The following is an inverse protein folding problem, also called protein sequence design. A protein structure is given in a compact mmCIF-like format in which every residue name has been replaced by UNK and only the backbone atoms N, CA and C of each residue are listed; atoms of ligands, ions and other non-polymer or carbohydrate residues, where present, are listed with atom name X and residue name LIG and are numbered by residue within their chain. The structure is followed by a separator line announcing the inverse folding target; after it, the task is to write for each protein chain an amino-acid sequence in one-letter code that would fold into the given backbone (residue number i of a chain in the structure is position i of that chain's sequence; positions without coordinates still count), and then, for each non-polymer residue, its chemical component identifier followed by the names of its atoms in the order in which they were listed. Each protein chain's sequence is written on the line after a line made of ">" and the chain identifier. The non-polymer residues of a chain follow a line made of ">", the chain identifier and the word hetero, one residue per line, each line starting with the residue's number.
data_IF_557991423130
#
_entry.id   IF_557991423130
#
_cell.length_a   1.000
_cell.length_b   1.000
_cell.length_c   1.000
_cell.angle_alpha   90.00
_cell.angle_beta   90.00
_cell.angle_gamma   90.00
#
_symmetry.space_group_name_H-M   'P 1'
#
loop_
_entity.id
_entity.type
_entity.pdbx_description
1 polymer ?
#
# COMPACT_ATOMS: atom_id res chain seq x y z
N UNK A 1 -33.51 -49.97 9.21
CA UNK A 1 -32.10 -49.93 7.94
C UNK A 1 -32.99 -48.87 7.50
N UNK A 2 -32.62 -47.29 7.24
CA UNK A 2 -33.54 -46.85 6.17
C UNK A 2 -32.78 -45.52 6.26
N UNK A 3 -32.18 -44.92 7.83
CA UNK A 3 -32.07 -43.75 7.62
C UNK A 3 -30.45 -43.26 7.08
N UNK A 4 -29.23 -43.80 7.17
CA UNK A 4 -27.52 -43.74 6.94
C UNK A 4 -28.02 -43.26 5.55
N UNK A 5 -28.13 -43.87 4.39
CA UNK A 5 -28.34 -43.70 2.82
C UNK A 5 -28.74 -42.41 2.62
N UNK A 6 -29.66 -41.92 3.03
CA UNK A 6 -30.75 -40.60 2.68
C UNK A 6 -29.32 -39.10 3.79
N UNK A 7 -28.73 -39.72 4.23
CA UNK A 7 -27.54 -38.73 4.94
C UNK A 7 -27.00 -38.15 4.01
N UNK A 8 -25.86 -39.46 3.16
CA UNK A 8 -25.13 -39.25 2.44
C UNK A 8 -25.43 -38.64 1.26
N UNK A 9 -26.59 -38.71 0.32
CA UNK A 9 -27.61 -38.60 -0.82
C UNK A 9 -27.52 -37.37 -0.28
N UNK A 10 -28.03 -36.54 1.25
CA UNK A 10 -28.80 -35.08 1.47
C UNK A 10 -27.11 -34.01 1.45
N UNK A 11 -25.68 -35.23 1.93
CA UNK A 11 -24.54 -33.92 1.86
C UNK A 11 -24.11 -34.13 0.38
N UNK A 12 -24.23 -34.96 -0.79
CA UNK A 12 -24.02 -34.84 -1.86
C UNK A 12 -24.42 -33.05 -2.36
N UNK A 13 -26.03 -33.80 -2.48
CA UNK A 13 -26.74 -32.89 -2.96
C UNK A 13 -26.82 -31.56 -2.52
N UNK A 14 -25.92 -30.64 -1.33
CA UNK A 14 -25.70 -29.46 -0.53
C UNK A 14 -24.89 -28.83 -1.64
N UNK A 15 -24.85 -27.56 -1.53
CA UNK A 15 -24.17 -26.76 -2.48
C UNK A 15 -22.49 -26.50 -2.09
N UNK A 16 -22.44 -27.24 -0.79
CA UNK A 16 -21.29 -26.77 -0.05
C UNK A 16 -20.42 -27.95 -0.24
N UNK A 17 -21.19 -29.03 -0.84
CA UNK A 17 -19.90 -30.17 -1.46
C UNK A 17 -19.12 -29.69 -2.48
N UNK A 18 -18.04 -30.50 -1.96
CA UNK A 18 -16.58 -30.06 -2.13
C UNK A 18 -15.88 -31.62 -3.06
N UNK A 19 -16.25 -32.85 -2.24
CA UNK A 19 -15.60 -34.01 -2.90
C UNK A 19 -16.03 -35.18 -2.40
N UNK A 20 -15.96 -36.31 -2.79
CA UNK A 20 -16.66 -37.37 -1.77
C UNK A 20 -15.17 -38.46 -2.43
N UNK A 21 -15.12 -39.43 -1.19
CA UNK A 21 -13.79 -40.05 -1.71
C UNK A 21 -14.11 -41.36 -0.98
N UNK A 22 -13.89 -42.66 -1.73
CA UNK A 22 -14.65 -44.00 -1.21
C UNK A 22 -13.42 -44.89 -0.78
N UNK A 23 -13.74 -45.21 0.16
CA UNK A 23 -12.60 -46.18 1.46
C UNK A 23 -12.85 -47.70 0.70
N UNK A 24 -14.27 -47.84 0.81
CA UNK A 24 -14.66 -49.37 0.07
C UNK A 24 -15.98 -49.12 0.25
N UNK A 25 -16.80 -50.38 -0.07
CA UNK A 25 -18.38 -50.34 -0.50
C UNK A 25 -19.40 -49.85 0.78
N UNK A 26 -18.83 -49.95 2.32
CA UNK A 26 -19.41 -49.77 3.23
C UNK A 26 -18.74 -48.14 4.18
N UNK A 27 -17.94 -47.13 3.33
CA UNK A 27 -17.61 -46.45 3.54
C UNK A 27 -16.95 -45.31 2.82
N UNK A 28 -17.67 -44.14 2.60
CA UNK A 28 -17.48 -42.58 2.02
C UNK A 28 -16.42 -41.66 2.55
N UNK A 29 -15.60 -40.77 2.63
CA UNK A 29 -15.92 -39.87 3.10
C UNK A 29 -16.65 -38.39 2.51
N UNK A 30 -17.21 -37.80 2.81
CA UNK A 30 -17.86 -36.46 2.11
C UNK A 30 -16.88 -35.15 2.65
N UNK A 31 -16.07 -34.24 1.87
CA UNK A 31 -15.90 -33.15 1.52
C UNK A 31 -16.54 -32.28 1.42
N UNK A 32 -17.03 -31.38 2.81
CA UNK A 32 -17.73 -29.80 2.44
C UNK A 32 -16.95 -28.69 2.72
N UNK A 33 -17.48 -27.63 1.56
CA UNK A 33 -16.94 -26.43 1.99
C UNK A 33 -17.10 -25.95 3.52
N UNK A 34 -16.78 -25.03 4.17
CA UNK A 34 -16.83 -24.10 4.87
C UNK A 34 -18.42 -22.96 4.65
N UNK A 35 -19.87 -23.25 5.51
CA UNK A 35 -20.70 -22.48 5.56
C UNK A 35 -20.28 -21.28 5.65
N UNK A 36 -19.81 -20.91 6.58
CA UNK A 36 -19.17 -19.67 7.59
C UNK A 36 -17.37 -19.66 7.64
N UNK A 37 -17.35 -18.59 7.32
CA UNK A 37 -15.81 -17.82 7.39
C UNK A 37 -15.51 -16.54 8.31
N UNK A 38 -14.93 -17.02 9.15
CA UNK A 38 -14.89 -15.61 10.21
C UNK A 38 -14.04 -14.57 9.73
N UNK A 39 -14.02 -13.27 9.72
CA UNK A 39 -13.01 -12.08 8.72
C UNK A 39 -12.68 -11.62 10.44
N UNK A 40 -11.64 -12.26 10.78
CA UNK A 40 -10.95 -11.08 12.01
C UNK A 40 -9.53 -10.82 11.31
N UNK A 41 -9.85 -10.60 10.46
CA UNK A 41 -8.91 -9.92 9.72
C UNK A 41 -9.04 -8.06 9.66
N UNK A 42 -8.03 -7.91 9.77
CA UNK A 42 -8.57 -5.71 9.53
C UNK A 42 -8.27 -5.53 8.32
N UNK A 43 -9.06 -6.29 7.11
CA UNK A 43 -8.81 -5.31 5.58
C UNK A 43 -9.33 -4.22 5.55
N UNK A 44 -10.36 -4.44 6.23
CA UNK A 44 -11.17 -2.94 5.94
C UNK A 44 -10.06 -1.71 6.78
N UNK A 45 -9.44 -2.05 7.63
CA UNK A 45 -8.31 -0.76 8.20
C UNK A 45 -7.16 -0.73 7.47
N UNK A 46 -6.72 -2.18 6.62
CA UNK A 46 -5.79 -2.01 5.87
C UNK A 46 -5.95 -1.61 4.62
N UNK A 47 -7.09 -1.50 3.91
CA UNK A 47 -7.81 -0.63 3.09
C UNK A 47 -7.66 0.42 3.27
N UNK A 48 -8.34 1.22 4.49
CA UNK A 48 -8.32 2.33 4.97
C UNK A 48 -6.54 3.37 4.94
N UNK A 49 -5.84 2.54 5.62
CA UNK A 49 -4.01 3.07 5.26
C UNK A 49 -3.77 2.56 4.09
N UNK A 50 -3.96 2.07 3.07
CA UNK A 50 -3.48 2.35 1.65
C UNK A 50 -3.88 3.63 1.18
N UNK A 51 -5.57 3.72 0.94
CA UNK A 51 -5.97 5.08 0.84
C UNK A 51 -5.18 6.28 1.04
N UNK A 52 -5.28 6.37 2.44
CA UNK A 52 -4.35 7.11 2.89
C UNK A 52 -2.96 7.51 2.47
N UNK A 53 -2.11 6.03 2.28
CA UNK A 53 -0.96 6.78 1.64
C UNK A 53 -0.89 7.01 0.17
N UNK A 54 -2.06 6.61 -0.78
CA UNK A 54 -1.92 7.16 -1.73
C UNK A 54 -2.61 8.80 -1.55
N UNK A 55 -3.31 8.83 -1.15
CA UNK A 55 -3.59 10.19 -0.92
C UNK A 55 -2.82 11.47 -0.67
N UNK A 56 -1.77 10.74 0.28
CA UNK A 56 -0.72 11.59 0.45
C UNK A 56 0.12 12.10 -0.52
N UNK A 57 0.85 10.43 -1.01
CA UNK A 57 1.42 10.66 -2.33
C UNK A 57 0.85 11.66 -3.83
N UNK A 58 -0.15 11.48 -3.62
CA UNK A 58 -0.74 12.32 -4.85
C UNK A 58 -1.26 13.95 -4.74
N UNK A 59 -1.29 14.16 -3.09
CA UNK A 59 -1.03 15.54 -2.91
C UNK A 59 0.11 16.53 -3.04
N UNK A 60 1.29 14.99 -2.68
CA UNK A 60 2.66 15.56 -2.90
C UNK A 60 2.89 15.75 -4.56
N UNK A 61 2.39 14.84 -5.41
CA UNK A 61 2.21 15.31 -6.56
C UNK A 61 1.61 15.97 -7.47
N UNK A 62 0.55 16.29 -6.99
CA UNK A 62 -0.51 17.70 -7.69
C UNK A 62 -0.42 18.80 -6.80
N UNK A 63 -0.66 18.57 -5.80
CA UNK A 63 -0.53 19.78 -4.91
C UNK A 63 0.45 20.82 -4.76
N UNK A 64 1.97 19.63 -4.72
CA UNK A 64 2.96 20.64 -4.49
C UNK A 64 4.23 20.63 -5.71
N UNK A 65 4.48 19.25 -5.91
CA UNK A 65 5.73 19.50 -7.68
C UNK A 65 5.12 20.08 -8.73
N UNK A 66 3.35 19.37 -9.00
CA UNK A 66 3.05 19.88 -10.25
C UNK A 66 3.02 21.63 -9.89
N UNK A 67 2.69 22.25 -9.14
CA UNK A 67 2.52 23.65 -8.59
C UNK A 67 3.83 24.21 -8.81
N UNK A 68 5.19 23.51 -8.12
CA UNK A 68 6.06 24.15 -7.94
C UNK A 68 7.10 23.88 -9.01
N UNK A 69 7.12 22.78 -9.63
CA UNK A 69 7.67 22.87 -10.81
C UNK A 69 7.32 22.95 -12.42
N UNK A 70 5.97 22.97 -12.58
CA UNK A 70 4.62 23.11 -13.75
C UNK A 70 5.43 22.02 -14.84
N UNK A 71 5.88 22.54 -15.50
CA UNK A 71 6.29 21.72 -17.16
C UNK A 71 8.10 21.24 -16.52
N UNK A 72 8.70 21.95 -16.01
CA UNK A 72 10.10 21.59 -15.40
C UNK A 72 10.28 20.52 -14.62
N UNK A 73 9.32 19.59 -14.59
CA UNK A 73 9.31 18.09 -13.68
C UNK A 73 8.70 16.92 -14.88
N UNK A 74 9.43 15.85 -14.29
CA UNK A 74 8.44 14.49 -15.04
C UNK A 74 8.75 13.43 -13.80
N UNK A 75 7.67 12.70 -13.75
CA UNK A 75 7.58 11.52 -12.98
C UNK A 75 8.37 9.99 -13.95
N UNK A 76 9.53 10.28 -13.07
CA UNK A 76 10.08 8.79 -14.31
C UNK A 76 9.70 7.47 -13.42
N UNK A 77 8.86 7.62 -12.31
CA UNK A 77 8.47 6.35 -11.54
C UNK A 77 7.95 6.48 -10.29
N UNK A 78 7.25 5.42 -9.70
CA UNK A 78 6.33 5.54 -8.73
C UNK A 78 6.34 4.05 -7.96
N UNK A 79 6.65 4.31 -6.73
CA UNK A 79 6.33 3.03 -5.43
C UNK A 79 5.24 3.27 -4.53
N UNK A 80 5.44 2.00 -3.88
CA UNK A 80 4.16 2.06 -2.63
C UNK A 80 4.72 3.49 -1.52
N UNK A 81 5.99 4.00 -1.60
CA UNK A 81 5.90 4.97 -0.69
C UNK A 81 7.05 6.30 -1.14
N UNK A 82 7.31 6.25 -2.94
CA UNK A 82 8.49 6.53 -2.95
C UNK A 82 7.97 7.18 -4.37
N UNK A 83 8.36 8.30 -4.67
CA UNK A 83 8.31 9.07 -6.13
C UNK A 83 9.87 9.05 -6.81
N UNK A 84 10.01 8.77 -7.84
CA UNK A 84 11.14 9.34 -8.62
C UNK A 84 10.67 10.92 -9.88
N UNK A 85 11.09 11.85 -9.71
CA UNK A 85 10.66 12.68 -10.44
C UNK A 85 12.66 12.68 -11.02
N UNK A 86 12.70 13.39 -12.28
CA UNK A 86 12.84 14.25 -12.76
C UNK A 86 12.71 15.54 -12.86
N UNK A 87 13.83 16.23 -12.40
CA UNK A 87 13.39 18.20 -12.30
C UNK A 87 14.64 18.66 -13.11
N UNK A 88 14.18 19.50 -14.06
CA UNK A 88 14.70 20.46 -15.47
C UNK A 88 14.66 21.85 -14.83
N UNK A 89 15.93 22.83 -15.44
CA UNK A 89 15.74 24.31 -15.38
C UNK A 89 15.75 25.00 -13.53
N UNK A 90 15.44 24.07 -13.10
CA UNK A 90 14.78 24.57 -11.55
C UNK A 90 15.79 23.74 -10.54
N UNK A 91 17.00 24.35 -9.82
CA UNK A 91 17.19 23.73 -8.20
C UNK A 91 16.03 22.89 -7.29
N UNK A 92 16.26 21.54 -7.55
CA UNK A 92 15.52 21.19 -6.36
C UNK A 92 15.93 21.27 -4.74
N UNK A 93 17.20 21.58 -4.50
CA UNK A 93 17.60 22.10 -3.35
C UNK A 93 17.12 23.42 -2.57
N UNK A 94 16.98 24.59 -3.73
CA UNK A 94 16.46 25.70 -3.16
C UNK A 94 14.95 25.61 -2.63
N UNK A 95 14.56 24.51 -3.61
CA UNK A 95 12.94 24.78 -3.80
C UNK A 95 12.73 23.81 -2.01
N UNK A 96 13.35 23.12 -1.61
CA UNK A 96 13.48 22.28 -0.36
C UNK A 96 13.51 23.11 0.75
N UNK A 97 14.74 24.02 0.85
CA UNK A 97 15.10 24.96 2.05
C UNK A 97 13.88 25.87 1.86
N UNK A 98 13.05 26.30 1.15
CA UNK A 98 12.20 27.20 1.06
C UNK A 98 11.05 26.27 2.04
N UNK A 99 11.01 25.20 1.66
CA UNK A 99 9.41 24.79 1.25
C UNK A 99 9.19 23.57 2.65
N UNK A 100 10.63 23.23 3.18
CA UNK A 100 11.28 22.32 4.27
C UNK A 100 9.97 21.97 5.01
N UNK A 101 9.70 23.13 5.98
CA UNK A 101 8.77 22.95 7.05
C UNK A 101 7.36 22.09 6.73
N UNK A 102 6.68 22.36 4.94
CA UNK A 102 5.44 21.75 4.96
C UNK A 102 5.80 20.65 4.36
N UNK A 103 6.26 20.17 3.58
CA UNK A 103 6.60 19.01 2.86
C UNK A 103 7.46 17.86 3.01
N UNK A 104 8.54 18.66 3.48
CA UNK A 104 9.67 17.35 3.79
C UNK A 104 9.96 17.25 5.43
N UNK A 105 10.28 16.09 5.67
CA UNK A 105 10.86 15.33 6.78
C UNK A 105 12.45 15.57 6.25
N UNK A 106 13.17 16.79 7.03
CA UNK A 106 14.24 16.79 6.59
C UNK A 106 15.55 16.60 7.96
N UNK A 107 14.90 15.97 9.14
CA UNK A 107 14.95 15.94 10.48
C UNK A 107 16.64 14.90 10.81
N UNK A 108 16.91 13.85 9.69
CA UNK A 108 17.83 13.19 9.36
C UNK A 108 19.23 13.85 8.56
N UNK A 109 19.26 14.95 8.32
CA UNK A 109 20.11 15.65 7.64
C UNK A 109 21.18 16.05 8.43
N UNK A 110 22.48 16.16 8.37
CA UNK A 110 23.34 16.41 8.77
C UNK A 110 22.93 18.15 9.54
N UNK A 111 23.93 18.57 10.85
CA UNK A 111 23.39 20.04 11.05
C UNK A 111 24.23 21.18 10.09
N UNK A 112 25.67 20.34 9.58
CA UNK A 112 26.52 21.01 9.12
C UNK A 112 26.65 20.40 7.07
N UNK A 113 24.95 20.84 6.95
CA UNK A 113 24.81 20.01 5.47
C UNK A 113 25.41 21.07 5.13
N UNK A 114 26.17 20.91 3.67
CA UNK A 114 26.13 22.39 2.54
C UNK A 114 25.16 22.67 2.02
N UNK A 115 24.01 22.81 2.40
CA UNK A 115 22.56 23.48 1.73
C UNK A 115 21.97 23.87 2.75
N UNK A 116 22.65 24.21 4.41
CA UNK A 116 21.98 24.82 5.32
C UNK A 116 20.14 24.63 5.63
N UNK A 117 20.42 23.35 4.95
CA UNK A 117 18.83 23.18 5.77
C UNK A 117 18.43 22.51 6.58
N UNK A 118 17.53 23.90 7.58
CA UNK A 118 16.91 23.13 8.94
C UNK A 118 16.53 22.21 9.25
N UNK A 119 16.96 20.90 9.90
CA UNK A 119 16.40 20.07 10.71
C UNK A 119 14.91 19.73 11.02
N UNK A 120 13.82 19.53 10.55
CA UNK A 120 12.43 19.60 10.89
C UNK A 120 11.49 18.60 10.88
N UNK A 121 10.55 18.16 11.31
CA UNK A 121 9.41 17.42 10.69
C UNK A 121 9.58 15.88 11.24
N UNK A 122 10.33 15.55 11.95
CA UNK A 122 11.28 14.35 12.67
C UNK A 122 10.01 13.25 12.75
N UNK A 123 9.58 12.45 12.14
CA UNK A 123 8.21 11.31 12.08
C UNK A 123 6.70 12.09 12.15
N UNK A 124 6.81 13.52 11.08
CA UNK A 124 5.52 13.87 11.21
C UNK A 124 4.89 13.20 10.26
N UNK A 125 3.65 12.85 9.90
CA UNK A 125 2.89 11.66 9.07
C UNK A 125 2.57 12.90 7.99
N UNK A 126 2.69 12.29 6.63
CA UNK A 126 2.51 13.24 5.40
C UNK A 126 4.20 14.17 4.91
N UNK A 127 4.70 13.67 5.99
CA UNK A 127 5.90 14.69 5.26
C UNK A 127 6.78 13.27 4.29
N UNK A 128 7.54 14.07 3.46
CA UNK A 128 8.30 13.44 2.06
C UNK A 128 9.40 13.41 2.79
N UNK A 129 10.13 12.45 2.67
CA UNK A 129 11.75 12.30 2.69
C UNK A 129 12.86 12.64 0.80
N UNK A 130 13.45 13.06 0.77
CA UNK A 130 14.19 13.55 -0.04
C UNK A 130 15.36 13.14 -0.24
N UNK A 131 15.57 12.64 -1.29
CA UNK A 131 17.09 12.30 -2.43
C UNK A 131 17.33 13.06 -3.31
N UNK A 132 18.27 14.01 -3.53
CA UNK A 132 19.01 14.02 -5.30
C UNK A 132 20.10 13.45 -5.19
N UNK A 133 19.98 13.17 -6.59
CA UNK A 133 21.40 12.78 -7.51
C UNK A 133 20.97 13.50 -8.70
N UNK A 134 22.56 14.37 -8.83
CA UNK A 134 23.08 14.80 -10.17
C UNK A 134 22.70 14.14 -11.04
N UNK A 135 22.03 14.15 -12.40
CA UNK A 135 22.50 13.27 -13.69
C UNK A 135 23.74 14.09 -14.28
N UNK A 136 24.37 13.04 -14.09
CA UNK A 136 25.62 14.10 -15.10
C UNK A 136 26.04 13.88 -16.23
#
# INVERSE_FOLDING_TARGET
>A
MNNFRSCAEARISSPLFKNATIFNENLVAVEMQRAEIWLDKPIYVGMSIVDLAKTTIYDFHYGYLAERFEENFTTCYTDTDSVIVEIREKDPYEAMIKDCRQYFDTSDYPKDNIYDIPQVNKKVLGMMKMKIRAAL
#
